data_IF_235907629266
#
_entry.id   IF_235907629266
#
_cell.length_a   1.000
_cell.length_b   1.000
_cell.length_c   1.000
_cell.angle_alpha   90.00
_cell.angle_beta   90.00
_cell.angle_gamma   90.00
#
_symmetry.space_group_name_H-M   'P 1'
#
loop_
_entity.id
_entity.type
_entity.pdbx_description
1 polymer ?
#
# COMPACT_ATOMS: atom_id res chain seq x y z
N UNK A 1 -26.02 -19.32 -15.51
CA UNK A 1 -26.48 -18.81 -14.18
C UNK A 1 -25.85 -18.29 -12.97
N UNK A 2 -25.37 -16.91 -12.68
CA UNK A 2 -24.22 -16.26 -11.93
C UNK A 2 -24.83 -16.35 -10.47
N UNK A 3 -24.30 -16.94 -9.55
CA UNK A 3 -24.80 -16.93 -8.23
C UNK A 3 -23.81 -15.33 -7.80
N UNK A 4 -24.93 -14.57 -7.29
CA UNK A 4 -24.61 -13.22 -6.87
C UNK A 4 -23.90 -13.44 -5.18
N UNK A 5 -22.47 -13.09 -5.63
CA UNK A 5 -21.81 -13.84 -4.18
C UNK A 5 -21.53 -12.23 -3.29
N UNK A 6 -22.52 -12.54 -2.40
CA UNK A 6 -22.71 -11.18 -1.55
C UNK A 6 -21.68 -10.89 -0.60
N UNK A 7 -20.95 -9.85 -0.71
CA UNK A 7 -20.22 -9.61 0.33
C UNK A 7 -20.08 -8.52 1.04
N UNK A 8 -20.79 -9.15 2.03
CA UNK A 8 -21.29 -7.92 3.30
C UNK A 8 -20.83 -8.21 4.81
N UNK A 9 -20.19 -9.32 4.86
CA UNK A 9 -19.70 -9.82 6.06
C UNK A 9 -18.40 -9.07 6.66
N UNK A 10 -17.84 -9.10 5.88
CA UNK A 10 -16.24 -8.83 6.05
C UNK A 10 -16.22 -7.38 5.63
N UNK A 11 -17.05 -6.90 4.67
CA UNK A 11 -16.87 -5.03 4.64
C UNK A 11 -17.56 -4.41 5.91
N UNK A 12 -18.49 -5.09 6.96
CA UNK A 12 -18.88 -4.44 7.36
C UNK A 12 -17.75 -4.70 9.04
N UNK A 13 -17.15 -5.59 9.26
CA UNK A 13 -15.80 -5.94 10.71
C UNK A 13 -14.92 -6.07 10.18
N UNK A 14 -13.98 -5.32 9.13
CA UNK A 14 -12.86 -4.91 8.91
C UNK A 14 -11.65 -5.47 9.54
N UNK A 15 -11.69 -5.09 10.92
CA UNK A 15 -10.49 -5.72 12.11
C UNK A 15 -10.89 -7.45 12.05
N UNK A 16 -11.95 -8.02 11.50
CA UNK A 16 -12.01 -9.46 11.59
C UNK A 16 -11.11 -10.15 10.61
N UNK A 17 -10.92 -9.42 9.43
CA UNK A 17 -9.77 -9.48 8.56
C UNK A 17 -8.56 -10.35 8.99
N UNK A 18 -7.50 -9.47 9.62
CA UNK A 18 -6.38 -9.86 10.20
C UNK A 18 -6.45 -11.21 11.32
N UNK A 19 -7.09 -11.15 12.25
CA UNK A 19 -7.40 -12.01 13.14
C UNK A 19 -7.74 -13.71 12.16
N UNK A 20 -8.53 -13.77 11.14
CA UNK A 20 -9.04 -14.65 10.36
C UNK A 20 -8.03 -15.06 9.48
N UNK A 21 -7.28 -13.88 8.54
CA UNK A 21 -5.84 -14.43 8.15
C UNK A 21 -4.99 -15.70 8.98
N UNK A 22 -4.38 -14.98 10.19
CA UNK A 22 -3.98 -15.23 11.32
C UNK A 22 -4.18 -17.06 11.52
N UNK A 23 -5.34 -16.90 11.60
CA UNK A 23 -6.08 -18.29 11.92
C UNK A 23 -6.38 -19.62 10.78
N UNK A 24 -6.11 -18.90 9.46
CA UNK A 24 -6.39 -19.20 7.83
C UNK A 24 -4.82 -19.79 7.92
N UNK A 25 -3.81 -18.77 8.32
CA UNK A 25 -1.75 -19.24 8.40
C UNK A 25 -1.88 -20.38 9.21
N UNK A 26 -1.98 -20.57 10.48
CA UNK A 26 -2.17 -21.26 11.74
C UNK A 26 -2.50 -22.44 11.18
N UNK A 27 -4.01 -23.02 10.46
CA UNK A 27 -4.39 -23.64 10.01
C UNK A 27 -3.55 -25.00 9.23
N UNK A 28 -2.99 -23.79 8.26
CA UNK A 28 -2.44 -24.26 6.81
C UNK A 28 -0.77 -24.56 7.57
N UNK A 29 -0.18 -23.70 8.70
CA UNK A 29 1.39 -24.66 9.41
C UNK A 29 0.87 -25.69 9.92
N UNK A 30 0.27 -25.56 10.80
CA UNK A 30 -0.70 -26.91 11.65
C UNK A 30 -0.48 -28.56 10.25
N UNK A 31 -1.39 -27.85 9.35
CA UNK A 31 -1.54 -29.47 8.45
C UNK A 31 -0.16 -29.59 7.76
N UNK A 32 0.28 -28.48 7.34
CA UNK A 32 1.99 -28.98 7.33
C UNK A 32 2.65 -29.63 7.76
N UNK A 33 2.74 -29.28 9.28
CA UNK A 33 3.51 -29.92 10.37
C UNK A 33 3.08 -31.28 10.43
N UNK A 34 1.55 -31.40 10.12
CA UNK A 34 1.24 -32.61 10.79
C UNK A 34 1.46 -33.62 9.35
N UNK A 35 1.45 -33.59 8.10
CA UNK A 35 1.94 -34.11 6.80
C UNK A 35 2.79 -35.17 7.33
N UNK A 36 2.90 -36.70 6.84
CA UNK A 36 3.70 -37.75 6.94
C UNK A 36 4.75 -37.69 5.74
N UNK A 37 4.46 -36.85 4.92
CA UNK A 37 5.68 -36.41 4.21
C UNK A 37 6.74 -35.03 4.28
N UNK A 38 7.92 -35.57 4.62
CA UNK A 38 8.48 -34.58 4.95
C UNK A 38 9.06 -33.38 3.54
N UNK A 39 8.63 -34.02 2.01
CA UNK A 39 8.73 -33.49 0.99
C UNK A 39 7.57 -32.47 1.35
N UNK A 40 6.39 -32.79 1.61
CA UNK A 40 5.25 -31.77 1.72
C UNK A 40 5.47 -30.43 2.64
N UNK A 41 6.04 -30.97 3.73
CA UNK A 41 7.02 -30.04 5.09
C UNK A 41 7.29 -29.15 4.55
N UNK A 42 8.49 -29.11 3.84
CA UNK A 42 9.81 -28.61 3.38
C UNK A 42 8.87 -27.41 1.61
N UNK A 43 7.96 -28.10 0.77
CA UNK A 43 7.54 -27.15 -0.57
C UNK A 43 6.79 -25.90 0.82
N UNK A 44 5.62 -26.61 1.50
CA UNK A 44 4.72 -25.45 1.98
C UNK A 44 5.51 -25.19 2.83
N UNK A 45 6.34 -25.22 3.80
CA UNK A 45 7.12 -24.25 4.81
C UNK A 45 7.94 -23.33 4.17
N UNK A 46 8.33 -23.70 2.78
CA UNK A 46 9.38 -23.22 2.28
C UNK A 46 9.08 -21.83 1.60
N UNK A 47 7.34 -22.26 0.74
CA UNK A 47 6.52 -21.29 0.33
C UNK A 47 6.17 -20.17 1.60
N UNK A 48 5.72 -21.02 2.70
CA UNK A 48 5.82 -19.50 3.68
C UNK A 48 6.13 -18.65 4.57
N UNK A 49 7.37 -19.09 4.42
CA UNK A 49 8.89 -18.72 4.95
C UNK A 49 8.90 -17.52 3.93
N UNK A 50 8.76 -18.12 2.81
CA UNK A 50 9.21 -16.48 1.68
C UNK A 50 8.66 -15.88 1.38
N UNK A 51 7.04 -16.02 1.40
CA UNK A 51 6.11 -15.10 1.49
C UNK A 51 5.82 -14.59 3.40
N UNK A 52 6.20 -14.64 4.25
CA UNK A 52 6.32 -14.04 5.74
C UNK A 52 7.49 -13.31 5.14
N UNK A 53 8.75 -13.45 4.46
CA UNK A 53 10.17 -12.81 4.30
C UNK A 53 10.06 -11.77 3.45
N UNK A 54 9.11 -12.33 2.32
CA UNK A 54 8.30 -10.91 1.20
C UNK A 54 8.20 -9.82 1.78
N UNK A 55 6.75 -10.32 3.00
CA UNK A 55 5.93 -9.44 3.60
C UNK A 55 6.75 -8.47 4.47
N UNK A 56 7.53 -9.32 5.17
CA UNK A 56 8.18 -8.50 6.22
C UNK A 56 9.52 -7.39 5.61
N UNK A 57 9.60 -8.16 4.36
CA UNK A 57 10.91 -6.76 3.44
C UNK A 57 10.06 -5.77 3.20
N UNK A 58 8.89 -5.93 2.76
CA UNK A 58 7.67 -4.91 1.92
C UNK A 58 7.68 -4.28 3.77
N UNK A 59 7.72 -4.49 4.56
CA UNK A 59 6.76 -3.90 5.71
C UNK A 59 7.68 -2.81 6.49
N UNK A 60 9.28 -3.42 6.50
CA UNK A 60 10.71 -2.82 6.92
C UNK A 60 11.34 -1.85 5.83
N UNK A 61 11.09 -2.17 4.47
CA UNK A 61 11.59 -0.97 3.44
C UNK A 61 10.04 -0.34 2.49
N UNK A 62 9.10 0.50 3.62
CA UNK A 62 8.19 0.83 2.50
C UNK A 62 8.93 1.38 1.04
N UNK A 63 8.58 1.38 -0.11
CA UNK A 63 8.73 2.01 -0.87
C UNK A 63 8.26 3.91 -1.08
N UNK A 64 9.66 4.61 -1.02
CA UNK A 64 9.28 6.21 -0.86
C UNK A 64 9.18 6.39 -2.04
N UNK A 65 8.11 7.35 -1.85
CA UNK A 65 7.47 8.10 -3.06
C UNK A 65 9.21 9.08 -4.18
N UNK A 66 9.01 8.90 -5.14
CA UNK A 66 10.13 9.02 -6.19
C UNK A 66 9.65 10.71 -6.07
N UNK A 67 11.03 11.39 -5.75
CA UNK A 67 11.04 12.99 -5.83
C UNK A 67 12.00 13.01 -7.42
N UNK A 68 12.45 12.40 -8.36
CA UNK A 68 13.60 12.75 -8.89
C UNK A 68 12.49 13.17 -10.04
N UNK A 69 13.21 14.67 -10.40
CA UNK A 69 12.53 15.01 -11.44
C UNK A 69 12.94 14.67 -13.03
N UNK A 70 11.87 14.38 -13.94
CA UNK A 70 12.52 14.41 -14.80
C UNK A 70 13.67 14.93 -15.76
N UNK A 71 13.24 16.03 -15.57
CA UNK A 71 14.35 17.42 -16.37
C UNK A 71 15.58 16.76 -15.65
N UNK A 72 16.17 17.52 -14.40
CA UNK A 72 17.00 17.71 -14.28
C UNK A 72 17.96 16.03 -13.04
N UNK A 73 17.16 15.36 -13.24
CA UNK A 73 17.47 13.90 -12.29
C UNK A 73 17.79 14.58 -10.93
N UNK A 74 17.26 15.93 -10.44
CA UNK A 74 17.67 16.02 -8.69
C UNK A 74 16.85 15.05 -7.62
N UNK A 75 16.77 14.93 -6.72
CA UNK A 75 15.57 15.07 -5.39
C UNK A 75 15.20 16.34 -5.33
N UNK A 76 14.06 16.39 -5.39
CA UNK A 76 13.44 18.17 -5.62
C UNK A 76 12.21 18.38 -6.04
N UNK A 77 11.18 17.29 -6.45
CA UNK A 77 9.68 17.62 -6.85
C UNK A 77 9.00 17.43 -5.08
N UNK A 78 8.27 18.90 -5.43
CA UNK A 78 7.51 19.30 -4.40
C UNK A 78 5.73 19.42 -5.06
N UNK A 79 5.12 19.37 -3.93
CA UNK A 79 3.58 19.63 -4.69
C UNK A 79 3.73 21.26 -4.91
N UNK A 80 3.09 21.62 -5.58
CA UNK A 80 2.98 23.00 -6.13
C UNK A 80 1.65 23.72 -5.18
N UNK A 81 0.79 23.10 -4.92
CA UNK A 81 -0.29 23.79 -4.02
C UNK A 81 -0.67 22.67 -2.95
N UNK A 82 -0.34 22.71 -1.40
CA UNK A 82 -0.70 22.22 -0.22
C UNK A 82 -2.06 21.36 -0.98
N UNK A 83 -2.75 22.34 -0.66
CA UNK A 83 -4.54 22.26 -1.05
C UNK A 83 -5.25 21.17 -1.85
N UNK A 84 -4.11 21.02 -3.19
CA UNK A 84 -4.25 19.81 -4.22
C UNK A 84 -3.30 18.58 -4.15
N UNK A 85 -4.30 17.61 -4.55
CA UNK A 85 -3.00 16.22 -5.04
C UNK A 85 -2.69 16.79 -6.33
N UNK A 86 -2.52 17.90 -6.99
CA UNK A 86 -2.09 18.54 -8.22
C UNK A 86 -1.28 19.35 -8.33
N UNK A 87 -0.10 19.65 -9.34
CA UNK A 87 0.99 20.27 -9.83
C UNK A 87 2.19 19.70 -8.80
N UNK A 88 3.29 19.54 -9.82
CA UNK A 88 4.68 19.14 -8.88
C UNK A 88 5.46 20.68 -9.44
N UNK A 89 6.32 20.79 -8.39
CA UNK A 89 7.64 21.78 -8.89
C UNK A 89 8.45 21.39 -8.26
N UNK A 90 10.07 21.41 -9.18
CA UNK A 90 11.18 21.30 -9.03
C UNK A 90 11.88 22.35 -8.40
N UNK A 91 12.03 21.75 -7.02
CA UNK A 91 12.89 23.45 -5.69
C UNK A 91 14.43 23.15 -6.77
N UNK A 92 14.98 22.56 -7.48
CA UNK A 92 16.23 22.67 -7.79
C UNK A 92 16.41 23.37 -9.57
N UNK A 93 15.67 22.98 -10.14
CA UNK A 93 15.42 23.75 -11.60
C UNK A 93 14.66 24.22 -12.23
N UNK A 94 13.80 24.39 -11.66
CA UNK A 94 12.05 24.98 -11.13
C UNK A 94 11.15 24.65 -12.74
N UNK A 95 11.46 23.41 -12.94
CA UNK A 95 10.62 22.64 -13.44
C UNK A 95 9.03 22.67 -12.95
N UNK A 96 7.96 22.47 -13.58
CA UNK A 96 6.40 22.22 -13.19
C UNK A 96 5.93 21.52 -13.92
N UNK A 97 4.92 20.97 -13.31
CA UNK A 97 4.53 19.92 -14.09
C UNK A 97 2.91 19.64 -13.46
N UNK A 98 2.03 20.85 -14.25
CA UNK A 98 0.54 21.40 -13.65
C UNK A 98 -0.32 19.46 -13.43
N UNK A 99 -0.13 18.86 -14.06
CA UNK A 99 -0.74 17.30 -14.32
C UNK A 99 -0.54 16.73 -13.83
N UNK A 100 0.69 16.25 -13.46
CA UNK A 100 1.19 15.29 -12.72
C UNK A 100 0.52 15.27 -11.18
N UNK A 101 0.02 14.18 -11.01
CA UNK A 101 -0.94 14.00 -9.68
C UNK A 101 0.10 13.52 -8.76
N UNK A 102 0.61 14.68 -7.61
CA UNK A 102 1.16 14.54 -6.25
C UNK A 102 0.61 13.58 -5.80
N UNK A 103 -0.20 12.70 -5.57
CA UNK A 103 -0.98 11.07 -5.19
C UNK A 103 0.27 10.71 -3.82
N UNK A 104 1.01 10.16 -4.61
CA UNK A 104 2.10 9.33 -3.84
C UNK A 104 3.01 10.28 -2.62
N UNK A 105 2.61 11.63 -2.77
CA UNK A 105 3.79 12.49 -2.21
C UNK A 105 2.81 12.79 -0.81
N UNK A 106 1.31 12.71 -1.21
CA UNK A 106 0.35 12.92 -0.21
C UNK A 106 0.05 12.12 1.62
N UNK A 107 0.56 10.76 0.93
CA UNK A 107 1.22 9.64 2.22
C UNK A 107 2.56 9.85 2.97
N UNK A 108 3.06 10.96 2.50
CA UNK A 108 4.43 11.09 3.50
C UNK A 108 4.18 12.42 3.67
N UNK A 109 3.13 13.55 3.32
CA UNK A 109 3.26 15.26 3.88
C UNK A 109 2.28 15.06 4.93
N UNK A 110 1.29 13.70 5.60
CA UNK A 110 0.31 14.59 5.77
C UNK A 110 -0.92 13.91 5.89
N UNK A 111 -1.85 13.84 6.77
CA UNK A 111 -3.47 12.57 6.83
C UNK A 111 -4.01 13.40 5.69
N UNK A 112 -4.16 12.37 4.72
CA UNK A 112 -4.66 12.56 3.38
C UNK A 112 -6.33 13.29 3.80
N UNK A 113 -7.33 13.15 5.13
CA UNK A 113 -8.34 13.48 5.17
C UNK A 113 -8.28 14.82 5.49
N UNK A 114 -7.14 15.88 5.82
CA UNK A 114 -6.79 17.39 5.80
C UNK A 114 -6.89 17.84 4.27
N UNK A 115 -6.83 17.06 3.50
CA UNK A 115 -6.06 17.84 2.33
C UNK A 115 -8.33 17.71 1.58
N UNK A 116 -8.40 16.33 1.81
CA UNK A 116 -9.88 16.30 0.96
C UNK A 116 -11.25 17.37 2.08
N UNK A 117 -10.91 17.55 3.29
CA UNK A 117 -10.95 18.29 3.84
C UNK A 117 -11.34 19.55 3.20
N UNK A 118 -10.38 20.34 3.01
CA UNK A 118 -9.94 21.55 2.21
C UNK A 118 -10.27 21.40 1.65
N UNK A 119 -10.48 20.49 -0.18
CA UNK A 119 -11.11 20.77 -0.85
C UNK A 119 -12.52 20.84 -0.63
N UNK A 120 -13.47 20.17 -0.40
CA UNK A 120 -14.79 20.30 -0.05
C UNK A 120 -15.08 21.48 0.80
N UNK A 121 -14.09 22.89 1.46
CA UNK A 121 -15.19 24.15 2.01
C UNK A 121 -14.35 24.93 0.83
N UNK A 122 -13.63 24.58 -0.03
CA UNK A 122 -13.08 25.78 -1.50
C UNK A 122 -14.39 25.37 -2.63
N UNK A 123 -14.92 24.35 -2.52
CA UNK A 123 -16.03 24.17 -3.94
C UNK A 123 -17.29 24.60 -3.03
N UNK A 124 -17.77 24.94 -1.92
CA UNK A 124 -18.91 26.10 -1.25
C UNK A 124 -18.41 27.03 -1.06
#
# INVERSE_FOLDING_TARGET
MAVPVRPHFLARHPWLIGPLLLAATAVGLGLALKAPDRIAVWVLGGLGGLALLWTLSTAFWPSRADRTCPECGAEGLRRMDPATTRGLVCTSCGHTDAEASGWFLAEEEGALDEVVANRHRSDS
#
